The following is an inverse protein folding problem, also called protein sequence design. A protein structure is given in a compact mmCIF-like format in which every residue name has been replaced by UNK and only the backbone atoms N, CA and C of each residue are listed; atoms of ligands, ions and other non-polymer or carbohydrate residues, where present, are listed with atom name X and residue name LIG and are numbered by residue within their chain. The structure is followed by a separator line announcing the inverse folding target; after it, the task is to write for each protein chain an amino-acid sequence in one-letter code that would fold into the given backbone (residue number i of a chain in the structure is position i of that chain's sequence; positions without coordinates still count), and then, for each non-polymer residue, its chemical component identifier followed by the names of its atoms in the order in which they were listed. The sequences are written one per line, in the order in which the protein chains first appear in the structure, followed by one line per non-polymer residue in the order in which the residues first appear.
data_IF_921730064930
#
_entry.id   IF_921730064930
#
_cell.length_a   1.000
_cell.length_b   1.000
_cell.length_c   1.000
_cell.angle_alpha   90.00
_cell.angle_beta   90.00
_cell.angle_gamma   90.00
#
_symmetry.space_group_name_H-M   'P 1'
#
loop_
_entity.id
_entity.type
_entity.pdbx_description
1 polymer ?
#
# COMPACT_ATOMS: atom_id res chain seq x y z
N UNK A 1 75.77 76.24 -15.04
CA UNK A 1 75.25 77.16 -15.99
C UNK A 1 73.80 78.07 -15.24
N UNK A 2 74.08 79.20 -15.20
CA UNK A 2 72.96 79.70 -15.03
C UNK A 2 72.50 80.57 -16.32
N UNK A 3 71.25 81.28 -15.97
CA UNK A 3 70.75 82.84 -15.51
C UNK A 3 69.13 82.77 -14.82
N UNK A 4 69.36 82.92 -13.31
CA UNK A 4 69.03 84.86 -12.86
C UNK A 4 67.64 85.28 -14.17
N UNK A 5 66.93 85.76 -13.17
CA UNK A 5 65.71 86.77 -13.07
C UNK A 5 64.41 87.05 -12.27
N UNK A 6 63.74 87.41 -11.69
CA UNK A 6 63.96 88.32 -11.61
C UNK A 6 63.07 88.94 -10.14
N UNK A 7 63.36 89.80 -8.85
CA UNK A 7 63.15 90.19 -8.01
C UNK A 7 62.20 91.07 -8.15
N UNK A 8 61.16 91.41 -7.69
CA UNK A 8 60.46 92.81 -7.80
C UNK A 8 59.94 92.91 -5.86
N UNK A 9 60.31 93.72 -5.24
CA UNK A 9 59.77 94.28 -4.10
C UNK A 9 59.08 95.19 -4.00
N UNK A 10 57.51 94.99 -3.35
CA UNK A 10 57.46 95.97 -2.44
C UNK A 10 56.73 96.12 -1.37
N UNK A 11 57.14 96.38 -0.33
CA UNK A 11 56.47 97.37 0.68
C UNK A 11 55.00 97.02 1.03
N UNK A 12 54.87 96.45 2.27
CA UNK A 12 55.07 96.64 3.59
C UNK A 12 53.68 97.73 3.89
N UNK A 13 52.72 96.40 4.89
CA UNK A 13 51.82 97.44 5.95
C UNK A 13 51.86 96.36 6.56
N UNK A 14 53.07 96.13 8.20
CA UNK A 14 52.46 95.84 9.39
C UNK A 14 50.89 95.73 9.81
N UNK A 15 50.30 95.16 10.28
CA UNK A 15 49.44 94.39 10.93
C UNK A 15 49.32 93.43 12.16
N UNK A 16 49.40 94.14 12.82
CA UNK A 16 49.65 93.21 14.34
C UNK A 16 48.25 92.90 14.62
N UNK A 17 47.59 91.57 14.40
CA UNK A 17 46.37 91.46 14.81
C UNK A 17 46.05 89.64 15.33
N UNK A 18 46.48 89.87 16.85
CA UNK A 18 45.11 88.71 17.14
C UNK A 18 45.74 86.66 16.83
N UNK A 19 46.41 86.01 17.68
CA UNK A 19 46.54 85.01 18.40
C UNK A 19 45.28 84.64 18.28
N UNK A 20 44.72 83.55 17.17
CA UNK A 20 43.78 82.62 17.21
C UNK A 20 44.10 81.45 16.91
N UNK A 21 43.87 80.71 18.00
CA UNK A 21 43.90 79.10 18.13
C UNK A 21 43.08 78.43 16.55
N UNK A 22 44.53 78.09 15.95
CA UNK A 22 43.93 77.46 14.80
C UNK A 22 43.86 75.89 15.03
N UNK A 23 42.28 76.21 15.20
CA UNK A 23 41.57 74.67 15.55
C UNK A 23 41.49 74.17 14.23
N UNK A 24 42.00 72.91 14.34
CA UNK A 24 42.03 72.74 12.82
C UNK A 24 40.62 72.16 11.96
N UNK A 25 39.79 73.01 11.42
CA UNK A 25 38.81 72.63 10.76
C UNK A 25 38.65 71.17 10.30
N UNK A 26 38.76 70.29 10.45
CA UNK A 26 38.58 69.09 9.98
C UNK A 26 37.32 69.11 9.00
N UNK A 27 37.77 68.78 7.73
CA UNK A 27 36.86 68.83 6.84
C UNK A 27 36.24 67.44 6.67
N UNK A 28 35.58 67.39 7.07
CA UNK A 28 34.42 66.77 7.10
C UNK A 28 33.74 66.34 5.26
N UNK A 29 34.28 65.21 5.38
CA UNK A 29 34.03 64.46 3.89
C UNK A 29 32.34 64.36 3.71
N UNK A 30 31.94 64.65 3.07
CA UNK A 30 30.31 63.86 3.06
C UNK A 30 30.23 62.68 2.83
N UNK A 31 29.70 61.75 3.31
CA UNK A 31 29.63 60.51 3.86
C UNK A 31 28.81 60.22 2.50
N UNK A 32 29.23 59.33 1.74
CA UNK A 32 28.87 58.82 0.33
C UNK A 32 27.96 57.63 1.17
N UNK A 33 26.68 57.99 0.72
CA UNK A 33 25.70 56.73 0.76
C UNK A 33 25.89 55.88 0.03
N UNK A 34 25.42 54.51 0.91
CA UNK A 34 25.81 53.24 -0.05
C UNK A 34 24.49 53.25 -0.80
N UNK A 35 25.28 52.82 -2.22
CA UNK A 35 23.69 52.33 -3.14
C UNK A 35 23.03 51.99 -2.91
N UNK A 36 21.45 51.89 -3.38
CA UNK A 36 20.50 51.18 -3.26
C UNK A 36 20.70 49.91 -3.76
N UNK A 37 20.76 48.67 -3.45
CA UNK A 37 21.45 47.55 -4.50
C UNK A 37 19.54 46.35 -4.07
N UNK A 38 19.37 45.96 -5.16
CA UNK A 38 18.78 44.81 -5.77
C UNK A 38 19.30 43.61 -6.37
N UNK A 39 18.81 42.37 -5.72
CA UNK A 39 19.10 41.42 -6.63
C UNK A 39 18.01 41.02 -7.28
N UNK A 40 18.26 40.03 -8.72
CA UNK A 40 16.83 39.08 -9.06
C UNK A 40 17.18 37.51 -8.98
N UNK A 41 16.37 36.95 -8.49
CA UNK A 41 16.46 35.20 -8.05
C UNK A 41 15.16 35.26 -9.48
N UNK A 42 16.00 34.09 -9.66
CA UNK A 42 15.76 33.59 -11.07
C UNK A 42 15.72 31.97 -11.02
N UNK A 43 14.24 31.34 -11.11
CA UNK A 43 13.93 30.26 -10.41
C UNK A 43 13.88 28.92 -12.07
N UNK A 44 15.34 28.79 -12.21
CA UNK A 44 14.88 27.51 -13.56
C UNK A 44 15.20 26.24 -13.02
N UNK A 45 14.07 26.18 -12.12
CA UNK A 45 14.20 24.35 -11.63
C UNK A 45 12.73 24.03 -12.08
N UNK A 46 12.16 23.04 -11.71
CA UNK A 46 11.44 22.68 -12.05
C UNK A 46 9.91 22.63 -10.67
N UNK A 47 10.52 23.07 -9.60
CA UNK A 47 10.01 22.68 -8.38
C UNK A 47 9.35 24.38 -7.97
N UNK A 48 8.68 25.00 -7.40
CA UNK A 48 8.33 25.89 -6.87
C UNK A 48 9.28 26.76 -5.82
N UNK A 49 10.10 28.19 -5.61
CA UNK A 49 10.77 28.69 -4.56
C UNK A 49 10.14 28.88 -3.37
N UNK A 50 9.80 28.53 -2.40
CA UNK A 50 8.74 28.33 -1.39
C UNK A 50 9.78 29.99 -0.37
N UNK A 51 10.91 29.96 0.13
CA UNK A 51 11.47 30.47 0.87
C UNK A 51 12.96 30.70 0.47
N UNK A 52 13.33 32.37 0.33
CA UNK A 52 14.42 32.82 0.25
C UNK A 52 14.97 33.69 1.44
N UNK A 53 16.28 33.04 1.74
CA UNK A 53 17.13 33.50 3.24
C UNK A 53 18.33 34.15 2.71
N UNK A 54 18.81 35.55 3.21
CA UNK A 54 20.33 36.10 3.08
C UNK A 54 20.53 36.64 4.21
N UNK A 55 21.64 36.10 4.73
CA UNK A 55 22.09 36.34 5.81
C UNK A 55 23.46 36.62 5.80
N UNK A 56 24.21 36.93 6.96
CA UNK A 56 25.88 37.45 6.85
C UNK A 56 26.71 36.20 6.99
N UNK A 57 27.42 36.24 6.69
CA UNK A 57 28.58 35.31 6.19
C UNK A 57 28.53 34.22 7.58
N UNK A 58 28.58 33.11 7.71
CA UNK A 58 28.65 32.62 9.12
C UNK A 58 27.62 32.86 10.02
N UNK A 59 26.58 33.46 10.13
CA UNK A 59 25.79 33.39 10.66
C UNK A 59 24.94 32.28 11.16
N UNK A 60 24.58 31.51 12.00
CA UNK A 60 23.80 30.62 12.87
C UNK A 60 22.74 31.04 12.86
N UNK A 61 22.08 32.32 12.98
CA UNK A 61 20.78 32.60 12.62
C UNK A 61 20.62 33.24 10.84
N UNK A 62 19.37 32.17 10.49
CA UNK A 62 19.01 32.72 8.35
C UNK A 62 18.17 33.85 8.64
N UNK A 63 17.55 34.78 9.82
CA UNK A 63 16.87 35.53 9.53
C UNK A 63 15.56 35.19 9.19
N UNK A 64 14.49 36.47 8.62
CA UNK A 64 13.53 36.11 8.14
C UNK A 64 13.45 35.94 6.87
N UNK A 65 12.57 34.89 5.80
CA UNK A 65 12.22 34.64 4.82
C UNK A 65 12.21 36.66 3.83
N UNK A 66 12.73 36.38 2.78
CA UNK A 66 12.88 37.16 2.09
C UNK A 66 11.47 37.57 0.80
N UNK A 67 11.54 36.31 0.70
CA UNK A 67 10.01 36.30 -0.09
C UNK A 67 8.67 37.03 0.38
N UNK A 68 8.52 36.45 1.88
CA UNK A 68 7.35 36.60 2.88
C UNK A 68 6.53 35.68 2.40
N UNK A 69 5.14 36.31 1.78
CA UNK A 69 4.09 35.63 1.33
C UNK A 69 4.19 35.27 -0.43
N UNK A 70 4.59 36.03 -0.76
CA UNK A 70 5.47 35.55 -2.20
C UNK A 70 5.73 34.11 -2.45
N UNK A 71 5.63 33.85 -3.74
CA UNK A 71 6.66 32.85 -3.83
C UNK A 71 7.19 32.73 -5.40
N UNK A 72 8.50 32.12 -5.96
CA UNK A 72 8.97 32.06 -7.29
C UNK A 72 8.40 30.91 -7.95
N UNK A 73 7.64 30.85 -8.74
CA UNK A 73 7.17 29.90 -10.02
C UNK A 73 8.17 29.55 -10.82
N UNK A 74 8.36 28.25 -11.05
CA UNK A 74 8.82 28.03 -12.43
C UNK A 74 9.12 28.75 -13.38
N UNK A 75 10.34 29.05 -14.24
CA UNK A 75 10.97 30.00 -14.82
C UNK A 75 10.41 31.32 -14.50
N UNK A 76 9.95 31.90 -13.30
CA UNK A 76 9.54 32.97 -12.89
C UNK A 76 10.88 33.71 -12.35
N UNK A 77 10.77 34.91 -12.36
CA UNK A 77 12.23 35.84 -11.71
C UNK A 77 11.18 36.83 -10.27
N UNK A 78 11.56 36.83 -9.58
CA UNK A 78 11.69 37.77 -8.17
C UNK A 78 12.87 38.76 -8.04
N UNK A 79 12.49 40.08 -7.63
CA UNK A 79 13.47 41.63 -7.59
C UNK A 79 13.29 41.29 -6.20
N UNK A 80 14.37 41.09 -5.59
CA UNK A 80 14.33 41.36 -3.88
C UNK A 80 15.42 43.02 -3.91
N UNK A 81 14.54 43.89 -3.18
CA UNK A 81 15.32 44.87 -2.87
C UNK A 81 15.99 44.89 -1.70
N UNK A 82 17.09 44.75 -1.49
CA UNK A 82 18.42 45.01 -0.28
C UNK A 82 18.36 46.41 0.59
N UNK A 83 17.60 47.40 -0.01
CA UNK A 83 17.90 48.70 0.27
C UNK A 83 19.32 49.45 0.67
N UNK A 84 19.70 49.99 0.99
CA UNK A 84 21.31 50.68 1.19
C UNK A 84 22.25 49.75 1.97
N UNK A 85 22.88 49.26 1.31
CA UNK A 85 23.89 47.89 2.40
C UNK A 85 25.48 47.97 1.75
N UNK A 86 26.34 48.27 2.90
CA UNK A 86 27.78 48.33 2.43
C UNK A 86 28.51 46.79 2.03
N UNK A 87 27.90 45.57 2.48
CA UNK A 87 28.28 44.38 2.75
C UNK A 87 27.63 43.59 1.51
N UNK A 88 28.43 43.50 0.31
CA UNK A 88 28.06 42.46 -0.60
C UNK A 88 27.99 40.80 -0.51
N UNK A 89 29.09 40.50 0.54
CA UNK A 89 29.65 39.17 0.75
C UNK A 89 28.04 38.47 1.96
N UNK A 90 27.60 37.36 1.14
CA UNK A 90 26.57 37.07 2.26
C UNK A 90 26.31 35.39 2.10
N UNK A 91 25.91 34.84 3.00
CA UNK A 91 25.07 33.24 2.95
C UNK A 91 23.66 33.26 1.99
N UNK A 92 22.95 32.27 1.02
CA UNK A 92 21.93 32.59 0.86
C UNK A 92 21.20 30.72 0.95
N UNK A 93 20.00 30.79 1.28
CA UNK A 93 18.94 29.30 1.59
C UNK A 93 17.94 29.18 0.60
N UNK A 94 17.87 29.04 -0.33
CA UNK A 94 16.65 28.92 -1.64
C UNK A 94 15.96 27.57 -0.70
N UNK A 95 14.50 27.34 -0.43
CA UNK A 95 14.06 26.50 -0.28
C UNK A 95 12.95 26.12 -0.98
N UNK A 96 12.59 24.96 -1.84
CA UNK A 96 11.89 24.54 -2.69
C UNK A 96 10.40 24.25 -2.21
N UNK A 97 9.75 23.98 -2.92
CA UNK A 97 8.26 22.86 -2.51
C UNK A 97 7.99 21.64 -1.80
N UNK A 98 9.51 21.08 -1.86
CA UNK A 98 9.47 19.78 -1.93
C UNK A 98 10.35 19.69 -0.13
N UNK A 99 10.99 21.07 0.18
CA UNK A 99 11.86 21.09 1.16
C UNK A 99 13.12 20.89 1.11
N UNK A 100 13.40 20.79 -0.44
CA UNK A 100 14.99 20.46 -0.71
C UNK A 100 15.33 21.87 -0.87
N UNK A 101 16.96 22.34 -0.51
CA UNK A 101 17.39 23.57 0.04
C UNK A 101 18.49 23.69 -1.19
N UNK A 102 19.23 25.17 -1.39
CA UNK A 102 20.20 25.03 -2.34
C UNK A 102 20.60 26.20 -1.41
N UNK A 103 21.51 25.83 -0.69
CA UNK A 103 22.78 26.57 0.16
C UNK A 103 23.86 27.15 -0.65
N UNK A 104 24.15 28.66 -0.63
CA UNK A 104 25.40 28.78 -1.07
C UNK A 104 25.85 29.85 -0.17
N UNK A 105 27.23 29.82 0.06
CA UNK A 105 28.43 30.33 1.00
C UNK A 105 29.07 31.50 0.48
N UNK A 106 29.03 32.45 0.99
CA UNK A 106 29.91 33.59 0.66
C UNK A 106 29.85 34.29 -1.08
N UNK A 107 28.43 34.45 -1.33
CA UNK A 107 27.65 34.73 -2.64
C UNK A 107 28.30 36.63 -2.36
N UNK A 108 28.94 36.74 -3.66
CA UNK A 108 28.92 38.41 -3.86
C UNK A 108 27.90 38.95 -4.37
N UNK A 109 26.80 39.35 -3.85
CA UNK A 109 25.91 39.85 -4.73
C UNK A 109 26.02 41.49 -5.53
N UNK A 110 27.48 41.91 -4.66
CA UNK A 110 27.50 43.49 -6.06
C UNK A 110 28.11 42.74 -7.37
N UNK A 111 28.77 41.55 -7.20
CA UNK A 111 29.44 41.35 -8.42
C UNK A 111 27.83 40.60 -9.02
N UNK A 112 27.62 39.72 -8.61
CA UNK A 112 26.39 38.59 -8.67
C UNK A 112 24.92 39.46 -8.67
N UNK A 113 24.64 39.89 -9.37
CA UNK A 113 23.09 40.96 -9.01
C UNK A 113 22.05 39.81 -9.34
N UNK A 114 22.21 38.13 -10.33
CA UNK A 114 21.07 37.55 -10.81
C UNK A 114 21.91 36.27 -10.03
N UNK A 115 20.53 35.67 -9.24
CA UNK A 115 20.95 34.24 -8.43
C UNK A 115 20.25 33.74 -9.19
N UNK A 116 20.66 32.53 -10.30
CA UNK A 116 19.84 31.79 -11.03
C UNK A 116 19.97 29.90 -10.05
N UNK A 117 19.04 29.66 -10.41
CA UNK A 117 18.51 28.10 -9.06
C UNK A 117 18.25 27.18 -10.51
N UNK A 118 18.70 26.25 -10.35
CA UNK A 118 18.54 25.09 -11.41
C UNK A 118 19.94 25.95 -13.14
N UNK A 119 19.65 24.96 -14.08
CA UNK A 119 20.10 25.39 -15.23
C UNK A 119 19.30 25.60 -16.42
N UNK A 120 19.92 26.87 -16.63
CA UNK A 120 19.05 27.41 -17.82
C UNK A 120 19.24 26.80 -18.99
N UNK A 121 20.37 26.36 -19.19
CA UNK A 121 20.52 25.48 -20.59
C UNK A 121 20.11 24.27 -20.62
N UNK A 122 19.14 23.71 -20.03
CA UNK A 122 18.08 22.53 -19.91
C UNK A 122 17.26 23.37 -20.85
N UNK A 123 16.30 22.63 -22.13
CA UNK A 123 15.18 22.95 -22.03
C UNK A 123 13.77 22.41 -21.48
N UNK A 124 12.76 23.58 -21.43
CA UNK A 124 11.24 22.77 -20.93
C UNK A 124 10.46 21.79 -21.88
N UNK A 125 10.32 20.57 -21.47
CA UNK A 125 9.90 19.65 -21.58
C UNK A 125 8.24 20.04 -20.97
N UNK A 126 7.53 19.95 -21.77
CA UNK A 126 5.90 19.93 -21.30
C UNK A 126 4.73 18.78 -21.72
N UNK A 127 4.25 18.13 -21.01
CA UNK A 127 3.06 17.24 -21.48
C UNK A 127 2.30 17.34 -20.58
N UNK A 128 0.81 17.04 -20.78
CA UNK A 128 -0.40 17.24 -20.69
C UNK A 128 -0.65 15.83 -19.49
N UNK A 129 -0.84 15.85 -18.82
CA UNK A 129 -1.86 15.15 -17.67
C UNK A 129 -3.01 14.87 -17.55
N UNK A 130 -3.68 13.53 -18.18
CA UNK A 130 -5.47 13.79 -18.02
C UNK A 130 -5.28 12.72 -16.87
N UNK A 131 -6.64 13.01 -15.76
CA UNK A 131 -7.20 11.99 -15.24
C UNK A 131 -8.24 11.64 -15.53
N UNK A 132 -8.33 10.57 -16.13
CA UNK A 132 -9.76 10.47 -17.11
C UNK A 132 -10.50 9.17 -15.70
N UNK A 133 -10.13 9.27 -14.61
CA UNK A 133 -10.82 8.54 -13.64
C UNK A 133 -12.35 9.39 -13.09
N UNK A 134 -12.98 8.76 -12.55
CA UNK A 134 -13.45 9.26 -11.27
C UNK A 134 -13.41 9.71 -10.20
N UNK A 135 -12.09 9.17 -10.09
CA UNK A 135 -11.18 9.45 -8.47
C UNK A 135 -10.01 10.83 -8.98
N UNK A 136 -10.38 11.82 -7.48
CA UNK A 136 -9.34 12.82 -7.36
C UNK A 136 -7.65 12.25 -7.62
N UNK A 137 -6.94 12.71 -8.41
CA UNK A 137 -5.66 11.84 -8.49
C UNK A 137 -4.90 13.28 -7.77
N UNK A 138 -4.15 13.05 -6.01
CA UNK A 138 -3.83 13.71 -5.48
C UNK A 138 -2.05 14.03 -5.52
N UNK A 139 -1.82 12.97 -6.25
CA UNK A 139 0.23 13.03 -5.94
C UNK A 139 0.53 12.98 -7.32
N UNK A 140 1.68 13.06 -8.12
CA UNK A 140 1.93 13.01 -9.15
C UNK A 140 3.51 13.30 -9.29
N UNK A 141 4.00 11.77 -9.66
CA UNK A 141 5.84 12.17 -9.52
C UNK A 141 6.14 11.41 -11.21
N UNK A 142 7.21 12.45 -11.20
CA UNK A 142 7.83 11.89 -13.04
C UNK A 142 9.37 11.85 -12.45
N UNK A 143 9.77 10.64 -12.95
CA UNK A 143 11.29 11.07 -12.85
C UNK A 143 11.76 9.62 -14.39
N UNK A 144 12.96 10.07 -14.57
CA UNK A 144 13.40 9.80 -15.92
C UNK A 144 13.51 8.40 -15.67
N UNK A 145 13.40 7.58 -16.84
CA UNK A 145 13.03 6.19 -17.37
C UNK A 145 14.32 5.38 -17.05
N UNK A 146 14.67 4.17 -15.85
CA UNK A 146 15.88 3.35 -15.53
C UNK A 146 15.21 1.56 -16.24
N UNK A 147 16.58 1.19 -16.45
CA UNK A 147 16.36 -0.19 -16.93
C UNK A 147 15.97 -1.08 -15.57
N UNK A 148 16.27 -0.45 -14.11
CA UNK A 148 16.67 -1.19 -12.98
C UNK A 148 15.19 -1.04 -12.08
N UNK A 149 14.43 -1.81 -11.45
CA UNK A 149 13.45 -1.48 -10.64
C UNK A 149 13.79 -0.27 -9.84
N UNK A 150 12.79 0.07 -9.19
CA UNK A 150 13.28 2.33 -8.79
C UNK A 150 12.27 1.78 -7.28
N UNK A 151 13.66 2.01 -6.48
CA UNK A 151 12.92 2.32 -4.87
C UNK A 151 12.19 3.46 -5.23
N UNK A 152 11.01 3.15 -3.96
CA UNK A 152 9.72 3.90 -3.38
C UNK A 152 10.42 5.00 -3.62
N UNK A 153 11.61 5.80 -2.72
CA UNK A 153 12.33 7.20 -2.54
C UNK A 153 12.76 6.98 -4.08
N UNK A 154 13.11 6.57 -5.31
CA UNK A 154 13.48 6.92 -6.09
C UNK A 154 12.51 7.90 -6.84
N UNK A 155 11.63 8.32 -6.87
CA UNK A 155 9.96 8.76 -7.64
C UNK A 155 10.49 10.64 -7.62
N UNK A 156 11.33 11.03 -7.06
CA UNK A 156 11.76 12.53 -6.43
C UNK A 156 10.54 12.78 -6.30
N UNK A 157 10.24 13.92 -5.93
CA UNK A 157 9.25 14.97 -5.09
C UNK A 157 7.96 15.20 -6.07
N UNK A 158 6.85 15.24 -4.98
CA UNK A 158 5.29 15.21 -5.69
C UNK A 158 5.49 16.78 -6.94
N UNK A 159 4.92 16.31 -8.10
CA UNK A 159 4.69 17.27 -8.95
C UNK A 159 3.67 18.18 -8.87
N UNK A 160 2.27 17.95 -7.88
CA UNK A 160 1.06 18.93 -7.88
C UNK A 160 1.49 19.74 -6.59
N UNK A 161 2.41 19.34 -5.75
CA UNK A 161 2.78 19.79 -4.53
C UNK A 161 1.01 20.25 -3.44
N UNK A 162 0.88 21.15 -3.31
CA UNK A 162 -0.77 20.91 -2.53
C UNK A 162 -1.61 21.52 -3.30
N UNK A 163 -1.46 20.78 -4.62
CA UNK A 163 -2.84 20.97 -5.62
C UNK A 163 -2.98 19.55 -5.92
N UNK A 164 -4.44 19.43 -7.04
CA UNK A 164 -4.64 17.60 -7.20
C UNK A 164 -4.99 17.99 -8.51
N UNK A 165 -5.53 16.71 -9.05
CA UNK A 165 -6.11 16.74 -10.20
C UNK A 165 -7.72 16.61 -10.12
N UNK A 166 -8.47 17.24 -10.40
CA UNK A 166 -9.83 16.65 -10.02
C UNK A 166 -10.31 15.80 -11.26
N UNK A 167 -11.62 14.79 -10.98
CA UNK A 167 -11.57 13.42 -11.61
C UNK A 167 -12.46 14.63 -12.93
N UNK A 168 -11.81 14.03 -14.50
CA UNK A 168 -12.11 14.15 -15.72
C UNK A 168 -10.85 15.79 -16.35
N UNK A 169 -10.15 16.01 -14.72
CA UNK A 169 -9.51 18.10 -15.33
C UNK A 169 -8.07 17.06 -15.73
N UNK A 170 -7.24 17.93 -16.49
CA UNK A 170 -6.29 18.02 -16.70
C UNK A 170 -4.80 18.64 -15.87
N UNK A 171 -3.37 18.56 -15.67
CA UNK A 171 -2.63 19.13 -14.80
C UNK A 171 -1.30 19.26 -16.42
N UNK A 172 -0.91 20.07 -16.09
CA UNK A 172 0.79 20.81 -17.30
C UNK A 172 1.36 20.50 -16.61
N UNK A 173 2.19 19.19 -16.69
CA UNK A 173 3.16 18.83 -16.10
C UNK A 173 5.12 19.43 -17.07
N UNK A 174 5.47 19.89 -16.08
CA UNK A 174 6.67 20.86 -17.03
C UNK A 174 8.11 20.48 -16.34
N UNK A 175 9.14 20.35 -16.85
CA UNK A 175 10.49 19.57 -17.04
C UNK A 175 11.01 19.84 -17.43
N UNK A 176 12.53 20.75 -16.83
CA UNK A 176 13.72 21.08 -17.38
C UNK A 176 14.36 19.98 -17.39
N UNK A 177 14.56 19.47 -18.68
CA UNK A 177 15.50 18.13 -18.82
C UNK A 177 16.03 17.85 -20.64
N UNK A 178 16.85 17.11 -20.71
CA UNK A 178 16.62 16.55 -22.13
C UNK A 178 17.06 15.33 -22.52
N UNK A 179 15.92 14.70 -21.38
CA UNK A 179 15.90 13.05 -21.71
C UNK A 179 14.14 13.43 -21.96
N UNK A 180 13.90 12.08 -22.73
CA UNK A 180 12.62 12.40 -23.40
C UNK A 180 11.52 11.02 -22.47
N UNK A 181 12.43 10.19 -21.99
CA UNK A 181 11.84 8.61 -21.62
C UNK A 181 11.98 9.15 -20.26
N UNK A 182 10.24 8.90 -19.87
CA UNK A 182 10.10 9.29 -18.31
C UNK A 182 9.00 7.76 -17.56
N UNK A 183 9.05 7.38 -16.25
CA UNK A 183 7.89 6.76 -15.32
C UNK A 183 7.64 7.72 -15.02
N UNK A 184 5.76 7.91 -15.00
CA UNK A 184 5.02 8.56 -14.48
C UNK A 184 4.53 7.40 -13.20
N UNK A 185 4.18 7.91 -11.83
CA UNK A 185 3.69 7.21 -11.00
C UNK A 185 1.90 8.65 -10.46
N UNK A 186 1.43 7.92 -10.62
CA UNK A 186 -0.19 8.80 -10.09
C UNK A 186 -0.53 8.02 -8.78
N UNK A 187 -0.68 9.07 -7.51
CA UNK A 187 -1.50 8.72 -6.34
C UNK A 187 -3.20 8.78 -6.21
N UNK A 188 -4.06 8.24 -5.82
CA UNK A 188 -5.23 8.30 -6.18
C UNK A 188 -5.65 8.95 -4.41
N UNK A 189 -6.84 9.40 -4.64
CA UNK A 189 -7.50 9.91 -3.18
C UNK A 189 -7.25 8.77 -2.09
N UNK A 190 -7.81 7.31 -2.91
CA UNK A 190 -7.78 6.27 -2.00
C UNK A 190 -6.58 5.32 -1.90
N UNK A 191 -5.50 6.38 -1.87
CA UNK A 191 -4.10 5.51 -1.74
C UNK A 191 -3.69 4.27 -2.63
N UNK A 192 -4.90 4.26 -3.88
CA UNK A 192 -4.16 3.74 -4.91
C UNK A 192 -3.20 4.00 -5.47
N UNK A 193 -2.44 3.49 -6.43
CA UNK A 193 -1.27 3.85 -7.37
C UNK A 193 -1.52 3.25 -8.57
N UNK A 194 -1.00 4.28 -9.59
CA UNK A 194 -0.78 3.66 -10.80
C UNK A 194 0.68 4.31 -12.00
N UNK A 195 0.63 3.25 -12.08
CA UNK A 195 2.77 3.54 -12.78
C UNK A 195 2.57 3.17 -14.02
N UNK A 196 2.54 4.00 -15.02
CA UNK A 196 3.02 3.85 -16.18
C UNK A 196 4.84 4.15 -16.49
N UNK A 197 5.52 3.11 -16.93
CA UNK A 197 6.87 3.10 -17.47
C UNK A 197 7.25 3.41 -18.96
N UNK A 198 8.09 3.85 -19.03
CA UNK A 198 9.17 3.84 -20.63
C UNK A 198 8.57 4.81 -21.37
N UNK A 199 7.65 5.91 -20.87
CA UNK A 199 6.83 6.84 -21.37
C UNK A 199 7.79 8.15 -22.39
N UNK A 200 7.63 7.78 -23.64
CA UNK A 200 8.36 9.16 -24.56
C UNK A 200 7.62 10.25 -24.57
N UNK A 201 7.59 11.01 -23.71
CA UNK A 201 6.77 12.31 -23.64
C UNK A 201 7.84 13.11 -24.53
N UNK A 202 8.67 13.14 -25.30
CA UNK A 202 9.36 14.21 -26.31
C UNK A 202 8.45 13.24 -28.10
N UNK A 203 8.24 12.27 -28.12
CA UNK A 203 6.97 11.93 -28.95
C UNK A 203 5.59 12.27 -28.70
N UNK A 204 5.04 11.62 -27.89
CA UNK A 204 4.28 11.57 -27.03
C UNK A 204 3.69 12.57 -25.97
N UNK A 205 3.07 13.33 -25.95
CA UNK A 205 3.17 14.52 -25.06
C UNK A 205 1.84 14.82 -23.49
N UNK A 206 0.79 13.87 -24.51
CA UNK A 206 -0.45 13.63 -23.61
C UNK A 206 -0.35 12.25 -23.03
N UNK A 207 -0.42 12.07 -21.23
CA UNK A 207 -0.74 11.00 -20.80
C UNK A 207 -1.74 10.73 -20.00
N UNK A 208 -2.86 9.71 -19.93
CA UNK A 208 -4.06 9.74 -19.37
C UNK A 208 -3.82 8.38 -18.53
N UNK A 209 -4.55 9.35 -17.13
CA UNK A 209 -4.61 8.21 -15.75
C UNK A 209 -5.97 8.33 -15.99
N UNK A 210 -5.89 6.11 -15.95
CA UNK A 210 -7.63 6.15 -16.12
C UNK A 210 -7.97 4.91 -14.99
N UNK A 211 -6.82 4.33 -14.19
CA UNK A 211 -6.84 3.40 -13.29
C UNK A 211 -6.95 2.16 -14.01
N UNK A 212 -6.73 2.23 -14.75
CA UNK A 212 -6.32 0.94 -15.75
C UNK A 212 -5.37 0.20 -15.69
N UNK A 213 -4.04 0.76 -15.32
CA UNK A 213 -2.78 0.50 -15.16
C UNK A 213 -2.19 -0.03 -13.35
N UNK A 214 -3.36 0.63 -12.45
CA UNK A 214 -3.32 -0.15 -11.13
C UNK A 214 -3.61 -1.77 -10.83
N UNK A 215 -2.37 -2.30 -10.67
CA UNK A 215 -2.46 -3.69 -10.05
C UNK A 215 -3.76 -4.09 -9.04
N UNK A 216 -4.49 -4.54 -9.82
CA UNK A 216 -5.36 -5.42 -9.17
C UNK A 216 -4.87 -6.94 -8.72
N UNK A 217 -5.33 -7.50 -7.35
CA UNK A 217 -4.87 -8.82 -7.14
C UNK A 217 -5.59 -9.53 -7.93
N UNK A 218 -4.93 -10.04 -8.41
CA UNK A 218 -5.79 -11.68 -8.96
C UNK A 218 -7.10 -12.08 -8.72
N UNK A 219 -8.13 -12.27 -9.22
CA UNK A 219 -9.26 -13.15 -8.89
C UNK A 219 -9.23 -14.41 -8.87
N UNK A 220 -9.19 -14.86 -7.89
CA UNK A 220 -9.43 -16.54 -7.96
C UNK A 220 -10.78 -16.91 -7.46
N UNK A 221 -11.21 -18.27 -8.40
CA UNK A 221 -12.28 -18.56 -8.21
C UNK A 221 -12.15 -20.25 -7.62
N UNK A 222 -12.59 -20.56 -6.48
CA UNK A 222 -12.86 -22.13 -5.84
C UNK A 222 -14.22 -22.43 -6.04
N UNK A 223 -14.35 -23.69 -6.34
CA UNK A 223 -15.90 -24.44 -5.84
C UNK A 223 -16.20 -25.10 -4.76
N UNK A 224 -17.10 -24.93 -3.65
CA UNK A 224 -17.35 -25.77 -2.98
C UNK A 224 -18.37 -26.78 -3.21
N UNK A 225 -17.99 -28.34 -2.62
CA UNK A 225 -19.22 -29.33 -2.43
C UNK A 225 -19.46 -29.39 -1.27
N UNK A 226 -20.48 -29.05 -1.10
CA UNK A 226 -21.12 -29.60 0.31
C UNK A 226 -21.85 -30.81 0.24
N UNK A 227 -20.52 -32.13 0.50
CA UNK A 227 -20.57 -33.51 1.09
C UNK A 227 -20.99 -33.51 2.48
N UNK A 228 -20.63 -32.70 3.08
CA UNK A 228 -21.19 -32.77 4.48
C UNK A 228 -22.47 -33.43 4.91
N UNK A 229 -22.94 -34.14 5.86
CA UNK A 229 -24.17 -34.12 6.19
C UNK A 229 -25.17 -33.21 6.50
N UNK A 230 -24.25 -32.18 7.22
CA UNK A 230 -24.92 -31.17 7.64
C UNK A 230 -25.12 -29.50 6.35
N UNK A 231 -25.92 -28.67 6.44
CA UNK A 231 -26.49 -27.68 5.37
C UNK A 231 -25.21 -27.03 5.96
N UNK A 232 -24.13 -26.23 4.73
CA UNK A 232 -23.27 -25.03 5.49
C UNK A 232 -24.12 -23.57 5.62
N UNK A 233 -24.01 -22.98 6.83
CA UNK A 233 -24.98 -21.98 6.31
C UNK A 233 -23.69 -20.62 5.83
N UNK A 234 -23.14 -20.56 6.36
CA UNK A 234 -21.10 -19.51 6.16
C UNK A 234 -20.42 -20.06 5.30
N UNK A 235 -20.05 -19.71 4.46
CA UNK A 235 -18.39 -19.90 3.89
C UNK A 235 -18.04 -18.43 4.18
N UNK A 236 -16.61 -18.65 4.72
CA UNK A 236 -15.56 -17.67 4.51
C UNK A 236 -14.20 -18.16 3.42
N UNK A 237 -14.00 -16.78 2.87
CA UNK A 237 -12.46 -17.56 2.33
C UNK A 237 -11.62 -16.12 1.83
N UNK A 238 -10.72 -16.02 2.38
CA UNK A 238 -9.60 -15.03 2.47
C UNK A 238 -8.31 -15.41 1.93
N UNK A 239 -7.12 -14.45 1.65
CA UNK A 239 -6.01 -14.86 1.38
C UNK A 239 -5.12 -14.95 2.44
N UNK A 240 -4.51 -16.64 2.74
CA UNK A 240 -3.71 -16.81 3.87
C UNK A 240 -2.79 -16.45 4.35
N UNK A 241 -2.35 -14.41 4.06
CA UNK A 241 -1.81 -13.64 4.24
C UNK A 241 -2.98 -12.98 5.16
N UNK A 242 -4.07 -13.44 5.21
CA UNK A 242 -5.22 -12.33 5.79
C UNK A 242 -5.25 -12.53 7.19
N UNK A 243 -5.33 -12.04 8.16
CA UNK A 243 -5.90 -12.15 9.36
C UNK A 243 -6.98 -12.26 9.45
N UNK A 244 -7.94 -11.40 9.03
CA UNK A 244 -9.52 -11.43 8.73
C UNK A 244 -10.35 -12.51 7.79
N UNK A 245 -11.37 -13.21 8.28
CA UNK A 245 -12.11 -13.74 7.32
C UNK A 245 -12.59 -13.30 6.35
N UNK A 246 -13.24 -12.17 6.51
CA UNK A 246 -13.80 -10.86 5.49
C UNK A 246 -15.21 -11.39 5.85
N UNK A 247 -15.98 -10.91 4.70
CA UNK A 247 -17.64 -11.11 4.90
C UNK A 247 -17.76 -12.83 4.09
N UNK A 248 -19.15 -13.22 5.02
CA UNK A 248 -19.42 -14.46 4.48
C UNK A 248 -19.80 -14.30 2.88
N UNK A 249 -19.65 -15.52 1.93
CA UNK A 249 -19.53 -15.51 0.84
C UNK A 249 -20.58 -16.13 0.34
N UNK A 250 -21.35 -16.65 1.18
CA UNK A 250 -23.26 -17.23 0.50
C UNK A 250 -23.85 -16.10 1.13
N UNK A 251 -24.10 -15.11 2.00
CA UNK A 251 -24.74 -13.78 2.04
C UNK A 251 -25.84 -14.53 2.84
N UNK A 252 -27.04 -14.32 2.13
CA UNK A 252 -28.26 -14.68 3.01
C UNK A 252 -28.89 -16.07 2.24
N UNK A 253 -28.11 -16.41 1.43
CA UNK A 253 -28.56 -18.26 0.93
C UNK A 253 -27.22 -19.29 1.96
N UNK A 254 -28.10 -20.49 1.56
CA UNK A 254 -26.77 -21.24 2.72
C UNK A 254 -26.54 -22.69 1.40
N UNK A 255 -25.69 -23.54 1.63
CA UNK A 255 -25.51 -24.73 0.73
C UNK A 255 -25.67 -25.95 1.60
N UNK A 256 -26.72 -26.62 0.70
CA UNK A 256 -27.55 -27.87 1.42
C UNK A 256 -26.20 -29.27 0.88
N UNK A 257 -26.59 -29.79 1.98
CA UNK A 257 -25.99 -30.98 1.42
C UNK A 257 -25.99 -31.40 -0.16
N UNK A 258 -25.09 -32.10 -1.16
CA UNK A 258 -24.66 -32.70 -1.94
C UNK A 258 -24.84 -31.27 -3.19
N UNK A 259 -25.17 -29.49 -2.57
CA UNK A 259 -25.01 -28.47 -3.77
C UNK A 259 -23.26 -28.35 -3.99
N UNK A 260 -23.39 -27.17 -4.41
CA UNK A 260 -21.95 -26.64 -4.51
C UNK A 260 -21.90 -25.24 -4.78
N UNK A 261 -21.03 -24.29 -4.84
CA UNK A 261 -20.94 -23.11 -4.76
C UNK A 261 -19.86 -22.17 -5.27
N UNK A 262 -19.49 -21.36 -5.74
CA UNK A 262 -18.36 -20.97 -6.58
C UNK A 262 -18.17 -19.82 -5.50
N UNK A 263 -17.33 -19.22 -5.24
CA UNK A 263 -16.43 -18.96 -4.19
C UNK A 263 -15.50 -17.37 -4.84
N UNK A 264 -15.62 -16.22 -5.04
CA UNK A 264 -14.14 -15.44 -5.05
C UNK A 264 -13.93 -14.75 -4.20
N UNK A 265 -12.11 -15.24 -4.50
CA UNK A 265 -11.38 -14.11 -3.74
C UNK A 265 -10.17 -13.34 -4.52
N UNK A 266 -9.66 -11.96 -3.56
CA UNK A 266 -8.87 -11.46 -4.60
C UNK A 266 -7.58 -11.90 -3.62
N UNK A 267 -6.77 -12.05 -4.37
CA UNK A 267 -5.08 -12.09 -4.16
C UNK A 267 -4.53 -13.49 -4.72
N UNK A 268 -3.66 -14.09 -3.71
CA UNK A 268 -2.80 -15.43 -4.46
C UNK A 268 -3.79 -16.57 -4.72
N UNK A 269 -2.86 -17.37 -4.70
CA UNK A 269 -3.69 -19.06 -4.79
C UNK A 269 -3.72 -19.72 -3.23
N UNK A 270 -3.08 -19.58 -2.17
CA UNK A 270 -3.03 -19.88 -1.22
C UNK A 270 -4.05 -18.89 -0.35
N UNK A 271 -5.12 -19.54 0.10
CA UNK A 271 -6.49 -19.36 0.68
C UNK A 271 -6.24 -20.67 2.17
N UNK A 272 -7.24 -19.55 2.94
CA UNK A 272 -7.99 -19.85 4.15
C UNK A 272 -9.41 -20.31 4.05
N UNK A 273 -9.97 -21.29 4.23
CA UNK A 273 -11.14 -21.12 4.52
C UNK A 273 -11.69 -21.40 5.41
N UNK A 274 -13.15 -21.03 5.90
CA UNK A 274 -13.89 -21.36 7.03
C UNK A 274 -15.42 -21.77 6.51
N UNK A 275 -15.79 -22.78 7.46
CA UNK A 275 -17.36 -22.98 6.92
C UNK A 275 -18.14 -22.84 8.61
N UNK A 276 -19.36 -22.48 8.45
CA UNK A 276 -20.05 -22.28 9.79
C UNK A 276 -21.25 -22.79 9.61
N UNK A 277 -22.21 -23.54 10.34
CA UNK A 277 -23.37 -24.36 10.55
C UNK A 277 -24.44 -23.85 11.13
N UNK A 278 -25.27 -24.18 10.87
CA UNK A 278 -26.55 -23.54 11.79
C UNK A 278 -26.71 -23.65 13.13
N UNK A 279 -25.58 -24.40 13.64
CA UNK A 279 -25.40 -24.24 15.16
C UNK A 279 -24.63 -23.81 16.02
N UNK A 280 -23.91 -23.12 15.01
CA UNK A 280 -22.99 -22.26 15.31
C UNK A 280 -21.21 -22.97 15.13
N UNK A 281 -20.98 -23.97 15.35
CA UNK A 281 -19.96 -25.17 14.94
C UNK A 281 -19.49 -24.41 13.86
N UNK A 282 -18.05 -24.81 13.46
CA UNK A 282 -17.28 -24.56 12.63
C UNK A 282 -15.86 -25.28 12.20
N UNK A 283 -15.74 -25.29 11.13
CA UNK A 283 -14.38 -25.94 10.46
C UNK A 283 -13.67 -24.96 9.86
N UNK A 284 -12.34 -25.26 9.85
CA UNK A 284 -11.15 -24.37 9.14
C UNK A 284 -10.49 -25.31 8.38
N UNK A 285 -9.79 -24.54 7.04
CA UNK A 285 -8.66 -25.48 6.18
C UNK A 285 -7.96 -24.40 5.99
N UNK A 286 -6.11 -24.09 6.83
CA UNK A 286 -5.90 -22.92 6.48
C UNK A 286 -4.50 -23.32 4.88
N UNK A 287 -3.58 -22.95 4.39
CA UNK A 287 -2.95 -22.61 3.62
C UNK A 287 -3.92 -23.51 2.28
N UNK A 288 -4.49 -23.16 1.79
CA UNK A 288 -4.89 -24.17 1.00
C UNK A 288 -4.54 -23.64 -0.76
N UNK A 289 -4.17 -24.04 -1.57
CA UNK A 289 -3.73 -23.78 -3.05
C UNK A 289 -4.88 -24.42 -3.61
N UNK A 290 -5.62 -23.22 -4.26
CA UNK A 290 -6.77 -22.94 -5.00
C UNK A 290 -6.61 -23.28 -5.77
N UNK A 291 -5.81 -22.74 -6.63
CA UNK A 291 -5.06 -22.95 -8.31
C UNK A 291 -4.61 -24.11 -8.29
N UNK A 292 -4.30 -25.18 -7.27
CA UNK A 292 -3.86 -26.44 -7.96
C UNK A 292 -5.54 -27.56 -7.41
N UNK A 293 -5.94 -26.60 -6.51
CA UNK A 293 -7.35 -27.52 -6.23
C UNK A 293 -8.55 -26.50 -6.20
N UNK A 294 -9.36 -25.83 -7.62
CA UNK A 294 -10.13 -25.09 -8.16
C UNK A 294 -11.73 -25.62 -7.61
N UNK A 295 -11.50 -26.86 -6.85
CA UNK A 295 -12.78 -27.54 -6.02
C UNK A 295 -12.72 -28.41 -5.24
N UNK A 296 -13.35 -27.85 -4.22
CA UNK A 296 -12.70 -28.25 -2.82
C UNK A 296 -14.49 -29.03 -2.30
N UNK A 297 -14.01 -30.20 -1.45
CA UNK A 297 -15.66 -31.37 -1.38
C UNK A 297 -14.76 -31.04 0.50
N UNK A 298 -16.45 -30.15 0.96
CA UNK A 298 -16.36 -30.11 2.35
C UNK A 298 -17.61 -31.39 2.69
N UNK A 299 -16.33 -32.47 3.26
CA UNK A 299 -16.64 -33.64 4.13
C UNK A 299 -16.44 -33.90 5.36
N UNK A 300 -17.16 -34.68 6.51
CA UNK A 300 -16.88 -34.54 7.69
C UNK A 300 -14.96 -34.42 8.26
N UNK A 301 -14.60 -33.45 8.79
CA UNK A 301 -12.99 -33.94 9.30
C UNK A 301 -12.06 -34.08 7.99
N UNK A 302 -12.70 -32.11 6.95
CA UNK A 302 -11.99 -31.92 5.68
C UNK A 302 -10.68 -31.45 6.29
N UNK A 303 -9.40 -32.05 6.12
CA UNK A 303 -8.05 -32.10 5.66
C UNK A 303 -7.90 -31.86 4.39
N UNK A 304 -7.80 -31.28 3.45
CA UNK A 304 -7.41 -30.77 2.30
C UNK A 304 -6.52 -31.97 1.27
N UNK A 305 -7.82 -32.79 0.95
CA UNK A 305 -6.79 -34.15 0.31
C UNK A 305 -6.99 -33.66 -1.10
N UNK A 306 -6.08 -33.75 -1.65
CA UNK A 306 -5.90 -34.18 -3.45
C UNK A 306 -6.94 -34.58 -4.04
N UNK A 307 -7.74 -34.60 -4.65
CA UNK A 307 -9.01 -35.13 -5.22
C UNK A 307 -7.86 -36.14 -6.57
N UNK A 308 -6.65 -37.10 -6.43
CA UNK A 308 -6.86 -38.04 -7.85
C UNK A 308 -8.86 -38.66 -7.67
N UNK A 309 -8.94 -38.22 -8.64
CA UNK A 309 -10.35 -38.56 -9.41
C UNK A 309 -11.12 -39.54 -8.08
N UNK A 310 -12.55 -38.44 -7.89
CA UNK A 310 -13.49 -39.42 -7.31
C UNK A 310 -14.05 -40.20 -8.03
N UNK A 311 -13.95 -41.67 -8.21
CA UNK A 311 -14.73 -42.34 -9.28
C UNK A 311 -16.48 -42.32 -9.05
N UNK A 312 -16.89 -42.21 -9.98
CA UNK A 312 -18.40 -42.06 -9.85
C UNK A 312 -18.58 -42.88 -8.90
N UNK A 313 -20.40 -42.53 -7.97
CA UNK A 313 -20.63 -43.35 -6.83
C UNK A 313 -20.47 -44.96 -7.24
N UNK A 314 -19.21 -45.70 -7.04
CA UNK A 314 -19.17 -47.14 -7.03
C UNK A 314 -19.99 -47.87 -5.82
N UNK A 315 -21.31 -48.46 -5.95
CA UNK A 315 -21.71 -49.73 -5.62
C UNK A 315 -20.92 -50.07 -4.23
N UNK A 316 -21.18 -49.92 -2.97
CA UNK A 316 -21.32 -50.86 -1.90
C UNK A 316 -19.66 -50.90 -1.52
N UNK A 317 -19.27 -49.96 -0.22
CA UNK A 317 -17.79 -49.78 -0.18
C UNK A 317 -17.66 -51.50 0.48
N UNK A 318 -16.87 -52.23 0.04
CA UNK A 318 -16.23 -53.46 0.74
C UNK A 318 -15.77 -52.98 2.09
N UNK A 319 -15.80 -53.27 2.98
CA UNK A 319 -15.79 -53.16 4.54
C UNK A 319 -14.19 -53.21 4.88
N UNK A 320 -13.54 -52.26 6.09
CA UNK A 320 -12.15 -52.36 6.18
C UNK A 320 -12.03 -53.50 7.22
N UNK A 321 -11.11 -54.05 7.07
CA UNK A 321 -10.35 -54.58 8.10
C UNK A 321 -10.72 -54.30 9.57
N UNK A 322 -11.91 -54.74 10.89
CA UNK A 322 -11.64 -54.19 11.61
C UNK A 322 -12.81 -52.59 12.03
N UNK A 323 -13.81 -52.66 10.89
CA UNK A 323 -15.30 -52.16 11.34
C UNK A 323 -16.29 -52.62 10.72
N UNK A 324 -17.51 -52.10 11.25
CA UNK A 324 -18.72 -52.54 11.23
C UNK A 324 -19.54 -51.65 10.51
N UNK A 325 -20.42 -52.14 9.22
CA UNK A 325 -21.25 -51.43 8.91
C UNK A 325 -22.85 -51.45 9.70
N UNK A 326 -23.24 -50.26 9.98
CA UNK A 326 -24.70 -50.23 10.72
C UNK A 326 -25.52 -49.56 9.87
N UNK A 327 -27.09 -50.66 9.47
CA UNK A 327 -28.09 -49.71 8.46
C UNK A 327 -29.14 -49.43 9.71
N UNK A 328 -29.42 -48.22 9.94
CA UNK A 328 -30.96 -48.00 10.06
C UNK A 328 -31.95 -48.59 9.64
N UNK A 329 -32.55 -49.83 10.06
CA UNK A 329 -33.80 -49.71 9.53
C UNK A 329 -34.89 -49.84 10.26
N UNK A 330 -35.23 -49.00 10.89
CA UNK A 330 -36.06 -48.38 11.83
C UNK A 330 -36.79 -47.66 11.55
N UNK A 331 -37.62 -47.02 12.80
CA UNK A 331 -38.95 -45.71 11.71
C UNK A 331 -38.18 -44.67 12.50
N UNK A 332 -37.04 -44.47 13.16
CA UNK A 332 -36.66 -43.25 13.32
C UNK A 332 -34.98 -43.12 13.30
N UNK A 333 -34.47 -41.70 13.04
CA UNK A 333 -32.94 -41.34 13.28
C UNK A 333 -32.47 -42.13 14.30
N UNK A 334 -31.22 -42.75 14.58
CA UNK A 334 -30.26 -43.35 15.22
C UNK A 334 -29.37 -42.24 15.85
N UNK A 335 -28.92 -41.77 16.66
CA UNK A 335 -28.53 -40.41 17.76
C UNK A 335 -26.85 -40.61 18.20
N UNK A 336 -27.04 -42.38 18.60
CA UNK A 336 -26.63 -42.58 19.60
C UNK A 336 -26.09 -44.34 19.77
N UNK A 337 -24.46 -44.63 19.27
CA UNK A 337 -24.08 -46.18 19.05
C UNK A 337 -23.12 -46.44 20.22
N UNK A 338 -23.55 -47.77 20.84
CA UNK A 338 -22.18 -48.40 21.88
C UNK A 338 -22.29 -49.97 21.61
N UNK A 339 -20.60 -49.90 21.90
CA UNK A 339 -20.50 -51.43 21.52
C UNK A 339 -19.49 -51.87 22.55
N UNK A 340 -19.21 -52.87 23.37
CA UNK A 340 -18.47 -53.70 24.53
C UNK A 340 -18.32 -55.01 24.00
N UNK A 341 -16.92 -55.34 24.83
CA UNK A 341 -16.96 -56.66 24.88
C UNK A 341 -17.88 -57.17 25.67
N UNK A 342 -18.27 -58.92 25.28
CA UNK A 342 -20.07 -58.92 25.82
C UNK A 342 -19.80 -59.23 27.26
N UNK A 343 -21.21 -58.41 27.91
CA UNK A 343 -20.80 -58.16 29.32
C UNK A 343 -20.28 -57.28 29.59
N UNK A 344 -19.31 -56.31 29.15
CA UNK A 344 -18.95 -55.35 29.69
C UNK A 344 -19.68 -53.78 29.90
N UNK A 345 -18.91 -52.93 30.05
CA UNK A 345 -19.91 -51.75 30.45
C UNK A 345 -20.32 -51.23 28.79
N UNK A 346 -21.04 -50.24 28.08
CA UNK A 346 -21.21 -49.86 27.18
C UNK A 346 -20.41 -49.54 26.74
N UNK A 347 -19.43 -49.00 26.96
CA UNK A 347 -18.45 -47.88 26.79
C UNK A 347 -18.73 -46.21 26.48
N UNK A 348 -18.24 -45.64 25.42
CA UNK A 348 -18.76 -44.23 25.19
C UNK A 348 -19.34 -44.09 23.56
N UNK A 349 -20.24 -43.33 23.71
CA UNK A 349 -21.29 -43.31 22.27
C UNK A 349 -19.47 -42.92 20.74
N UNK A 350 -20.25 -44.11 19.60
CA UNK A 350 -19.47 -44.15 18.48
C UNK A 350 -20.05 -43.50 17.54
N UNK A 351 -21.11 -42.45 17.55
CA UNK A 351 -21.35 -41.64 16.81
C UNK A 351 -21.18 -40.47 17.36
N UNK A 352 -20.86 -39.90 18.54
CA UNK A 352 -20.52 -38.83 19.29
C UNK A 352 -21.47 -37.66 18.74
N UNK A 353 -21.33 -36.83 17.74
CA UNK A 353 -22.51 -35.69 17.37
C UNK A 353 -23.21 -36.22 15.92
N UNK A 354 -23.07 -37.04 15.86
CA UNK A 354 -23.19 -37.77 14.29
C UNK A 354 -25.14 -38.41 14.24
N UNK A 355 -25.67 -38.55 13.35
CA UNK A 355 -27.27 -39.30 13.69
C UNK A 355 -27.22 -39.81 12.16
N UNK A 356 -27.58 -41.14 12.00
CA UNK A 356 -27.55 -42.20 11.34
C UNK A 356 -29.44 -42.06 11.13
N UNK A 357 -29.53 -41.30 9.65
CA UNK A 357 -30.83 -41.04 9.14
C UNK A 357 -31.66 -42.84 8.97
N UNK A 358 -33.19 -42.65 8.70
CA UNK A 358 -33.94 -43.92 8.22
C UNK A 358 -33.70 -44.25 6.90
N UNK A 359 -33.17 -45.50 7.28
CA UNK A 359 -32.95 -46.13 5.73
C UNK A 359 -31.21 -46.31 5.30
N UNK A 360 -30.65 -45.26 6.32
CA UNK A 360 -29.35 -44.98 6.18
C UNK A 360 -28.31 -46.24 6.48
N UNK A 361 -26.70 -46.02 6.47
CA UNK A 361 -26.57 -46.84 6.49
C UNK A 361 -24.88 -45.70 7.03
N UNK A 362 -23.83 -46.30 8.30
CA UNK A 362 -22.80 -45.63 8.52
C UNK A 362 -21.65 -46.87 9.01
N UNK A 363 -20.47 -46.61 8.77
CA UNK A 363 -19.45 -47.48 9.10
C UNK A 363 -18.83 -46.85 10.33
N UNK A 364 -18.89 -48.02 11.29
CA UNK A 364 -18.19 -47.82 12.88
C UNK A 364 -17.19 -48.63 12.92
N UNK A 365 -15.86 -48.24 14.18
CA UNK A 365 -14.94 -48.59 14.11
C UNK A 365 -15.19 -49.73 14.96
N UNK A 366 -14.44 -51.20 15.09
CA UNK A 366 -14.84 -52.41 15.83
C UNK A 366 -14.09 -51.73 17.18
N UNK A 367 -14.15 -53.15 17.88
CA UNK A 367 -13.14 -52.80 18.96
C UNK A 367 -12.08 -53.13 19.38
N UNK A 368 -11.49 -52.41 20.18
CA UNK A 368 -10.50 -51.98 21.06
C UNK A 368 -9.37 -53.74 20.89
N UNK A 369 -8.26 -53.48 20.24
CA UNK A 369 -7.81 -55.02 20.68
C UNK A 369 -7.85 -56.33 19.59
N UNK A 370 -8.96 -55.71 18.72
CA UNK A 370 -8.74 -56.74 17.89
C UNK A 370 -10.19 -57.48 17.92
N UNK A 371 -10.78 -57.24 19.07
CA UNK A 371 -11.79 -58.23 19.63
C UNK A 371 -12.87 -58.34 18.35
N UNK A 372 -13.46 -59.36 17.73
CA UNK A 372 -14.83 -59.20 16.94
C UNK A 372 -16.04 -59.61 17.61
N UNK A 373 -15.89 -60.21 18.78
CA UNK A 373 -17.51 -60.77 18.99
C UNK A 373 -17.69 -59.64 20.49
N UNK A 374 -19.14 -58.78 20.22
CA UNK A 374 -18.79 -57.67 20.89
C UNK A 374 -20.88 -57.54 21.46
N UNK A 375 -21.18 -56.63 22.59
CA UNK A 375 -22.56 -56.26 22.54
C UNK A 375 -22.58 -54.62 22.14
N UNK A 376 -23.51 -54.99 20.99
CA UNK A 376 -24.09 -53.43 20.32
C UNK A 376 -25.27 -52.98 20.75
N UNK A 377 -25.20 -51.96 21.18
CA UNK A 377 -26.47 -50.78 21.66
C UNK A 377 -26.92 -49.80 20.65
N UNK A 378 -28.08 -50.01 20.03
CA UNK A 378 -28.40 -48.27 18.97
C UNK A 378 -29.16 -47.79 20.03
N UNK A 379 -29.29 -46.25 20.02
CA UNK A 379 -30.53 -45.31 20.92
C UNK A 379 -31.06 -44.25 19.11
N UNK A 380 -32.58 -44.70 19.45
CA UNK A 380 -32.92 -43.52 18.64
C UNK A 380 -33.30 -42.65 19.07
N UNK A 381 -33.31 -41.70 17.81
CA UNK A 381 -33.79 -39.90 18.61
C UNK A 381 -34.95 -40.11 19.69
N UNK A 382 -35.82 -40.87 19.91
CA UNK A 382 -37.16 -41.28 20.87
C UNK A 382 -36.41 -41.66 22.18
N UNK A 383 -34.80 -42.08 22.14
CA UNK A 383 -34.48 -42.14 23.19
C UNK A 383 -35.09 -44.18 23.64
N UNK A 384 -35.56 -44.29 22.75
CA UNK A 384 -35.49 -45.99 22.48
C UNK A 384 -34.71 -46.60 22.23
N UNK A 385 -33.96 -47.95 23.19
CA UNK A 385 -32.44 -48.95 22.62
C UNK A 385 -33.36 -49.78 22.21
N UNK A 386 -32.24 -50.05 21.40
CA UNK A 386 -32.09 -51.85 20.56
C UNK A 386 -30.73 -52.13 21.00
N UNK A 387 -30.73 -53.22 21.64
CA UNK A 387 -29.50 -54.03 22.28
C UNK A 387 -29.29 -55.39 20.96
N UNK A 388 -27.87 -55.92 20.55
CA UNK A 388 -27.94 -57.10 19.72
C UNK A 388 -26.69 -57.59 20.48
N UNK A 389 -26.94 -58.68 21.31
CA UNK A 389 -25.48 -59.20 21.86
C UNK A 389 -24.86 -60.18 20.85
N UNK A 390 -23.37 -60.55 21.63
CA UNK A 390 -22.76 -61.28 20.68
C UNK A 390 -22.50 -61.34 19.54
N UNK A 391 -22.62 -60.09 18.21
CA UNK A 391 -22.38 -59.94 17.51
C UNK A 391 -21.11 -59.89 16.67
N UNK A 392 -21.07 -60.39 15.57
CA UNK A 392 -19.26 -60.06 14.93
C UNK A 392 -19.12 -58.96 14.32
N UNK A 393 -18.11 -57.89 14.26
CA UNK A 393 -17.92 -56.41 14.50
C UNK A 393 -16.82 -56.11 13.33
N UNK A 394 -16.10 -57.34 13.20
CA UNK A 394 -15.09 -57.47 12.35
C UNK A 394 -14.91 -57.87 10.85
N UNK A 395 -16.32 -58.57 10.57
CA UNK A 395 -16.80 -59.21 9.22
C UNK A 395 -17.00 -58.41 8.58
N UNK A 396 -17.38 -56.91 8.77
CA UNK A 396 -18.00 -56.12 8.05
C UNK A 396 -19.43 -56.56 6.78
N UNK A 397 -20.14 -57.01 8.18
CA UNK A 397 -21.18 -57.51 7.63
C UNK A 397 -22.24 -56.33 7.70
N UNK A 398 -23.49 -56.17 6.74
CA UNK A 398 -24.27 -54.87 7.06
C UNK A 398 -25.40 -55.66 8.39
N UNK A 399 -25.61 -54.52 9.46
CA UNK A 399 -25.99 -55.19 10.61
C UNK A 399 -27.50 -53.77 10.89
N UNK A 400 -28.88 -54.93 10.49
CA UNK A 400 -29.50 -53.98 10.78
C UNK A 400 -30.17 -53.74 11.79
N UNK A 401 -30.56 -52.36 12.18
CA UNK A 401 -31.47 -52.36 13.56
C UNK A 401 -32.81 -51.97 12.89
N UNK A 402 -33.77 -52.25 13.75
CA UNK A 402 -34.72 -51.96 13.65
C UNK A 402 -35.78 -51.39 15.25
#
# INVERSE_FOLDING_TARGET
MRPIRAIRRACALAVIGLAIAGGAMAQQQPAQQAPNREITLQNETDLVLQNFYLFAPNSQDRGQDRLGRDTVPQGATFRLRLGRIQNCTWDTVAIFQDGSEDVRRRVDICRTQRLIYGDPALPTLEAEIANRSDTVLRELYAAPARPEPRAEDAWGPDRLGAGVIDANATFRLRMRTRDCAFDLRAVYADDREEVKQGLDLCANRTVAFDRSGIPRPPTQSVALVNRHLATVQEVYVSPSSDSDWGPDRLGAATLPQGQETVVQMEGGCEADIRIVFPNGGAEEAREVNICEQPRIVLAPGWVVQRIEETPAPATTPTPSPGSFRLRNAGPLPVVEVYAGAPGAPRGTDRLGADVVPVGDAVDLPGLEGGVCTGDLVVVFRDGREVSRPGIDLCRGEEIEVR
#
